data_IF_662746170728
#
_entry.id   IF_662746170728
#
_cell.length_a   1.000
_cell.length_b   1.000
_cell.length_c   1.000
_cell.angle_alpha   90.00
_cell.angle_beta   90.00
_cell.angle_gamma   90.00
#
_symmetry.space_group_name_H-M   'P 1'
#
loop_
_entity.id
_entity.type
_entity.pdbx_description
1 polymer ?
#
# COMPACT_ATOMS: atom_id res chain seq x y z
N UNK A 1 -19.44 -20.73 9.81
CA UNK A 1 -18.57 -20.99 8.54
C UNK A 1 -17.39 -19.73 8.57
N UNK A 2 -16.06 -20.60 8.60
CA UNK A 2 -14.91 -19.09 8.48
C UNK A 2 -14.52 -18.43 7.32
N UNK A 3 -15.22 -17.39 7.10
CA UNK A 3 -14.67 -16.16 6.05
C UNK A 3 -13.92 -15.31 6.57
N UNK A 4 -13.34 -14.88 5.14
CA UNK A 4 -11.96 -13.86 5.35
C UNK A 4 -12.03 -13.38 4.26
N UNK A 5 -12.48 -11.93 4.17
CA UNK A 5 -12.16 -10.87 2.84
C UNK A 5 -10.51 -10.32 2.75
N UNK A 6 -10.11 -10.37 1.76
CA UNK A 6 -8.85 -9.70 1.51
C UNK A 6 -8.80 -8.44 0.95
N UNK A 7 -8.38 -7.36 1.07
CA UNK A 7 -8.14 -6.50 0.44
C UNK A 7 -7.00 -5.85 -0.25
N UNK A 8 -7.08 -5.39 -1.30
CA UNK A 8 -6.26 -5.06 -1.81
C UNK A 8 -5.89 -3.10 -1.75
N UNK A 9 -5.27 -2.45 -1.33
CA UNK A 9 -5.45 -0.89 -1.18
C UNK A 9 -3.53 -0.30 -1.99
N UNK A 10 -4.42 -0.35 -3.48
CA UNK A 10 -3.05 0.50 -4.04
C UNK A 10 -3.43 1.82 -4.87
N UNK A 11 -2.21 2.84 -4.65
CA UNK A 11 -2.84 4.08 -5.34
C UNK A 11 -1.39 4.33 -6.01
N UNK A 12 -1.24 4.85 -7.31
CA UNK A 12 0.06 5.05 -7.95
C UNK A 12 0.21 6.18 -8.17
N UNK A 13 1.38 6.97 -8.32
CA UNK A 13 1.48 8.30 -8.28
C UNK A 13 1.28 8.25 -10.18
N UNK A 14 0.58 9.56 -10.53
CA UNK A 14 0.08 10.20 -11.94
C UNK A 14 1.50 10.55 -12.45
N UNK A 15 1.75 10.01 -13.51
CA UNK A 15 2.86 10.78 -14.42
C UNK A 15 2.20 12.28 -14.87
N UNK A 16 2.95 13.32 -14.77
CA UNK A 16 2.75 14.37 -15.38
C UNK A 16 2.81 14.71 -17.16
N UNK A 17 1.33 14.77 -17.12
CA UNK A 17 1.35 15.04 -18.84
C UNK A 17 2.06 15.95 -19.78
N UNK A 18 2.57 16.98 -18.62
CA UNK A 18 2.98 17.83 -19.39
C UNK A 18 4.60 18.00 -18.97
N UNK A 19 5.33 16.79 -19.24
CA UNK A 19 6.53 16.08 -18.69
C UNK A 19 7.48 16.63 -19.93
N UNK A 20 8.14 17.14 -20.34
CA UNK A 20 9.33 17.60 -21.02
C UNK A 20 10.82 17.00 -20.57
N UNK A 21 11.49 16.61 -21.70
CA UNK A 21 12.68 15.64 -21.07
C UNK A 21 13.90 17.06 -20.92
N UNK A 22 13.85 18.25 -21.37
CA UNK A 22 14.43 19.07 -20.88
C UNK A 22 14.08 19.97 -19.38
N UNK A 23 13.06 19.62 -18.59
CA UNK A 23 12.70 19.82 -17.50
C UNK A 23 14.23 19.30 -16.30
N UNK A 24 13.86 18.08 -16.63
CA UNK A 24 15.03 17.41 -16.07
C UNK A 24 16.21 17.79 -16.38
N UNK A 25 16.85 18.05 -16.71
CA UNK A 25 18.43 18.84 -17.03
C UNK A 25 19.12 19.36 -16.42
N UNK A 26 20.06 18.34 -15.68
CA UNK A 26 21.06 19.46 -13.98
C UNK A 26 19.58 19.47 -12.84
N UNK A 27 19.00 18.81 -12.50
CA UNK A 27 18.11 18.36 -11.48
C UNK A 27 18.21 17.70 -10.47
N UNK A 28 18.27 17.73 -9.54
CA UNK A 28 18.48 16.84 -8.46
C UNK A 28 17.67 15.70 -7.91
N UNK A 29 16.68 16.22 -8.15
CA UNK A 29 15.22 15.84 -7.49
C UNK A 29 13.93 15.67 -8.84
N UNK A 30 13.99 14.83 -9.22
CA UNK A 30 13.11 14.24 -10.16
C UNK A 30 11.49 14.28 -10.21
N UNK A 31 11.04 13.88 -8.75
CA UNK A 31 9.88 13.22 -8.29
C UNK A 31 8.66 13.87 -9.43
N UNK A 32 9.18 15.70 -8.73
CA UNK A 32 7.74 16.59 -9.42
C UNK A 32 8.09 17.29 -10.34
N UNK A 33 9.01 16.71 -11.25
CA UNK A 33 9.05 17.25 -12.69
C UNK A 33 8.09 16.10 -13.29
N UNK A 34 8.50 14.22 -13.11
CA UNK A 34 7.80 13.20 -14.03
C UNK A 34 6.56 13.08 -13.13
N UNK A 35 6.08 13.41 -12.16
CA UNK A 35 5.08 13.52 -11.39
C UNK A 35 4.02 14.33 -10.99
N UNK A 36 2.68 14.34 -11.11
CA UNK A 36 1.85 15.37 -11.35
C UNK A 36 1.24 15.45 -9.59
N UNK A 37 2.02 16.05 -8.43
CA UNK A 37 1.52 16.36 -7.19
C UNK A 37 0.36 16.80 -6.79
N UNK A 38 0.04 18.13 -7.64
CA UNK A 38 -1.46 18.17 -7.69
C UNK A 38 -2.67 17.29 -8.05
N UNK A 39 -2.21 17.18 -9.26
CA UNK A 39 -3.21 15.58 -9.42
C UNK A 39 -3.73 14.71 -8.35
N UNK A 40 -2.16 13.97 -8.33
CA UNK A 40 -1.97 13.01 -7.19
C UNK A 40 -2.14 13.48 -5.84
N UNK A 41 -2.47 14.27 -5.38
CA UNK A 41 -3.24 14.55 -3.75
C UNK A 41 -4.41 15.31 -4.14
N UNK A 42 -4.74 15.45 -5.10
CA UNK A 42 -6.49 15.86 -5.71
C UNK A 42 -7.15 14.31 -5.52
N UNK A 43 -6.67 13.15 -6.22
CA UNK A 43 -7.06 12.09 -6.65
C UNK A 43 -6.99 11.53 -5.13
N UNK A 44 -6.10 11.68 -4.31
CA UNK A 44 -5.90 10.51 -3.21
C UNK A 44 -6.97 11.12 -2.06
N UNK A 45 -6.86 12.34 -2.50
CA UNK A 45 -8.07 13.26 -0.67
C UNK A 45 -9.37 12.64 -1.23
N UNK A 46 -10.07 13.07 -2.51
CA UNK A 46 -11.24 12.60 -3.12
C UNK A 46 -11.41 10.65 -2.94
N UNK A 47 -10.54 9.80 -2.85
CA UNK A 47 -10.52 8.30 -2.56
C UNK A 47 -10.19 8.30 -1.05
N UNK A 48 -9.56 8.92 -0.60
CA UNK A 48 -9.56 8.33 0.64
C UNK A 48 -10.30 8.93 1.28
N UNK A 49 -11.30 9.89 1.09
CA UNK A 49 -12.75 10.72 1.83
C UNK A 49 -13.63 9.44 1.34
N UNK A 50 -13.94 9.08 0.39
CA UNK A 50 -14.93 8.25 -0.62
C UNK A 50 -15.10 6.83 0.02
N UNK A 51 -13.42 6.17 0.37
CA UNK A 51 -13.52 4.80 0.29
C UNK A 51 -12.75 4.53 1.42
N UNK A 52 -11.21 4.84 1.55
CA UNK A 52 -10.35 4.24 2.48
C UNK A 52 -10.57 4.52 3.91
N UNK A 53 -11.08 5.50 4.36
CA UNK A 53 -11.64 6.31 5.89
C UNK A 53 -12.86 5.42 5.99
N UNK A 54 -14.16 5.73 4.84
CA UNK A 54 -14.98 4.92 5.25
C UNK A 54 -15.24 3.84 6.17
N UNK A 55 -14.65 2.50 4.40
CA UNK A 55 -14.49 1.46 4.56
C UNK A 55 -13.46 0.75 5.67
N UNK A 56 -12.25 1.21 6.22
CA UNK A 56 -11.87 1.42 7.27
C UNK A 56 -12.30 0.87 7.91
N UNK A 57 -13.33 2.26 9.15
CA UNK A 57 -14.08 2.40 10.16
C UNK A 57 -15.25 1.60 10.05
N UNK A 58 -15.74 1.07 9.43
CA UNK A 58 -16.52 0.16 9.18
C UNK A 58 -16.07 -1.24 9.74
N UNK A 59 -14.60 -1.76 9.37
CA UNK A 59 -13.81 -2.71 9.74
C UNK A 59 -13.16 -2.57 11.37
N UNK A 60 -12.91 -1.65 11.38
CA UNK A 60 -12.50 -1.31 13.02
C UNK A 60 -13.70 -1.48 14.11
N UNK A 61 -14.66 -1.06 13.49
CA UNK A 61 -16.09 -1.26 14.73
C UNK A 61 -16.73 -2.63 14.67
N UNK A 62 -16.60 -3.47 13.74
CA UNK A 62 -16.65 -5.01 13.54
C UNK A 62 -16.33 -5.74 13.95
N UNK A 63 -14.88 -5.72 13.23
CA UNK A 63 -14.02 -7.03 13.49
C UNK A 63 -14.08 -7.97 14.63
N UNK A 64 -13.81 -7.18 15.66
CA UNK A 64 -13.43 -7.81 17.43
C UNK A 64 -14.91 -8.53 17.76
N UNK A 65 -15.91 -7.76 17.61
CA UNK A 65 -17.35 -8.83 17.53
C UNK A 65 -17.78 -9.74 16.81
N UNK A 66 -17.41 -9.97 15.39
CA UNK A 66 -17.02 -11.17 14.61
C UNK A 66 -16.38 -12.46 14.59
N UNK A 67 -16.21 -13.05 15.62
CA UNK A 67 -15.24 -14.35 16.17
C UNK A 67 -15.36 -15.10 14.89
N UNK A 68 -15.73 -15.24 13.94
CA UNK A 68 -15.80 -16.03 12.71
C UNK A 68 -15.50 -15.22 11.43
N UNK A 69 -15.06 -14.04 11.49
CA UNK A 69 -15.08 -13.12 10.24
C UNK A 69 -13.07 -12.49 10.86
N UNK A 70 -12.62 -12.65 9.21
CA UNK A 70 -11.22 -12.06 9.49
C UNK A 70 -11.00 -11.09 8.67
N UNK A 71 -10.32 -10.55 8.19
CA UNK A 71 -9.73 -9.48 7.15
C UNK A 71 -8.40 -9.60 7.22
N UNK A 72 -7.57 -9.58 5.66
CA UNK A 72 -6.57 -9.20 5.60
C UNK A 72 -6.42 -7.88 4.76
N UNK A 73 -5.41 -7.55 4.53
CA UNK A 73 -5.06 -6.16 3.82
C UNK A 73 -3.57 -6.35 3.34
N UNK A 74 -3.44 -5.88 2.40
CA UNK A 74 -1.98 -5.64 1.38
C UNK A 74 -2.24 -4.10 1.05
N UNK A 75 -1.18 -3.05 1.70
CA UNK A 75 -1.15 -1.87 1.09
C UNK A 75 0.15 -1.53 0.47
N UNK A 76 -0.15 -1.19 -0.79
CA UNK A 76 1.45 -0.94 -1.38
C UNK A 76 2.17 0.08 -1.26
N UNK A 77 3.39 -0.11 -0.85
CA UNK A 77 4.44 0.90 -0.81
C UNK A 77 3.93 2.23 -0.53
N UNK A 78 3.70 2.61 -2.09
CA UNK A 78 3.39 3.98 -2.83
C UNK A 78 1.94 4.56 -2.09
N UNK A 79 1.16 3.89 -1.76
CA UNK A 79 -0.06 4.46 -1.23
C UNK A 79 0.39 5.09 0.51
N UNK A 80 1.54 4.00 0.99
CA UNK A 80 1.71 4.66 2.46
C UNK A 80 2.51 5.86 2.23
N UNK A 81 3.20 5.80 1.02
CA UNK A 81 4.25 7.20 1.30
C UNK A 81 3.22 8.41 0.63
N UNK A 82 2.12 8.02 0.06
CA UNK A 82 1.13 9.08 -0.54
C UNK A 82 0.36 9.47 0.95
N UNK A 83 0.00 8.48 2.18
CA UNK A 83 -0.77 8.59 3.67
C UNK A 83 0.39 9.81 4.21
N UNK A 84 1.92 9.29 4.31
CA UNK A 84 2.45 10.32 4.61
C UNK A 84 2.66 11.85 4.52
N UNK A 85 2.53 11.83 3.20
CA UNK A 85 2.55 13.23 2.75
C UNK A 85 1.29 14.35 2.76
N UNK A 86 0.17 13.38 1.78
CA UNK A 86 -1.43 14.02 2.21
C UNK A 86 -2.13 13.55 2.79
N UNK A 87 -2.29 12.41 3.65
CA UNK A 87 -3.11 11.99 4.68
C UNK A 87 -2.50 11.05 5.89
N UNK A 88 -1.94 12.30 6.53
CA UNK A 88 -1.21 11.22 7.99
C UNK A 88 -2.29 10.62 8.51
N UNK A 89 -3.82 11.13 9.06
CA UNK A 89 -5.05 10.49 10.22
C UNK A 89 -5.03 9.35 9.02
N UNK A 90 -5.38 9.15 8.05
CA UNK A 90 -5.62 7.82 7.43
C UNK A 90 -4.62 6.52 7.33
N UNK A 91 -3.32 6.92 7.65
CA UNK A 91 -2.07 6.52 8.24
C UNK A 91 -2.10 5.68 9.40
N UNK A 92 -2.85 6.47 10.59
CA UNK A 92 -2.71 6.79 11.95
C UNK A 92 -4.13 5.25 11.82
N UNK A 93 -5.17 5.44 10.93
CA UNK A 93 -6.39 4.63 10.94
C UNK A 93 -5.97 3.31 10.46
N UNK A 94 -4.88 3.00 9.53
CA UNK A 94 -4.34 1.51 9.14
C UNK A 94 -3.66 1.36 9.81
N UNK A 95 -2.83 2.06 10.54
CA UNK A 95 -2.23 1.63 12.00
C UNK A 95 -3.19 1.10 12.72
N UNK A 96 -4.53 1.42 13.48
CA UNK A 96 -5.50 1.49 14.49
C UNK A 96 -5.97 0.19 13.44
N UNK A 97 -6.21 -0.43 12.77
CA UNK A 97 -6.44 -1.33 11.46
C UNK A 97 -5.88 -2.45 12.01
N UNK A 98 -4.64 -2.56 12.00
CA UNK A 98 -3.41 -3.72 11.92
C UNK A 98 -3.13 -3.69 13.59
N UNK A 99 -3.60 -2.85 14.49
CA UNK A 99 -3.46 -3.22 16.00
C UNK A 99 -4.64 -4.67 16.12
N UNK A 100 -5.63 -4.48 15.59
CA UNK A 100 -7.15 -5.47 15.82
C UNK A 100 -6.42 -6.45 16.11
N UNK A 101 -7.00 -7.53 16.79
CA UNK A 101 -6.68 -8.80 16.82
C UNK A 101 -7.07 -9.89 15.34
N UNK A 102 -8.03 -9.95 14.34
CA UNK A 102 -8.66 -10.58 13.38
C UNK A 102 -8.50 -9.96 12.24
N UNK A 103 -7.24 -8.82 12.13
CA UNK A 103 -6.71 -8.25 11.09
C UNK A 103 -5.31 -9.13 11.05
N UNK A 104 -4.90 -9.04 9.55
CA UNK A 104 -3.31 -9.23 9.19
C UNK A 104 -3.27 -8.63 7.69
N UNK A 105 -1.72 -8.02 8.05
CA UNK A 105 -1.35 -7.51 6.99
C UNK A 105 -0.42 -8.31 5.94
N UNK A 106 -0.77 -8.06 4.77
CA UNK A 106 0.05 -8.73 3.30
C UNK A 106 1.33 -7.92 2.63
N UNK A 107 2.12 -8.75 2.60
CA UNK A 107 3.39 -8.06 2.05
C UNK A 107 3.14 -8.24 0.53
N UNK A 108 4.01 -7.14 0.01
CA UNK A 108 3.84 -7.40 -1.77
C UNK A 108 5.02 -6.54 -1.97
N UNK A 109 5.68 -6.65 -3.19
CA UNK A 109 6.22 -5.36 -4.09
C UNK A 109 5.77 -3.84 -3.54
N UNK A 110 6.90 -3.73 -3.02
CA UNK A 110 7.21 -1.95 -2.60
C UNK A 110 6.27 -1.38 -3.67
N UNK A 111 6.41 -1.51 -5.07
CA UNK A 111 5.98 -0.03 -6.21
C UNK A 111 5.00 -0.90 -6.60
N UNK A 112 4.03 -1.56 -6.52
CA UNK A 112 2.85 -2.63 -6.69
C UNK A 112 2.95 -3.18 -8.07
N UNK A 113 4.64 -3.85 -8.46
CA UNK A 113 4.97 -3.85 -10.13
C UNK A 113 4.92 -5.31 -10.09
N UNK A 114 5.45 -6.02 -10.83
CA UNK A 114 5.21 -7.30 -11.77
C UNK A 114 6.56 -8.23 -11.68
N UNK A 115 7.85 -7.40 -10.68
CA UNK A 115 9.20 -7.40 -10.63
C UNK A 115 9.22 -9.60 -10.33
N UNK A 116 8.30 -10.26 -9.74
CA UNK A 116 8.39 -11.46 -9.66
C UNK A 116 7.80 -12.16 -11.05
N UNK A 117 7.46 -11.38 -12.12
CA UNK A 117 7.43 -11.97 -13.37
C UNK A 117 9.19 -12.28 -13.95
N UNK A 118 10.04 -12.07 -13.69
CA UNK A 118 11.17 -12.15 -14.50
C UNK A 118 12.18 -13.12 -13.90
N UNK A 119 13.08 -13.53 -14.76
CA UNK A 119 14.17 -14.80 -14.43
C UNK A 119 15.22 -14.22 -13.07
N UNK A 120 15.47 -13.09 -13.58
CA UNK A 120 16.39 -12.22 -12.16
C UNK A 120 15.65 -11.99 -11.42
N UNK A 121 15.40 -12.92 -10.16
CA UNK A 121 14.81 -12.10 -8.58
C UNK A 121 15.30 -10.72 -7.71
N UNK A 122 16.40 -10.19 -8.61
CA UNK A 122 16.95 -9.35 -7.74
C UNK A 122 16.04 -7.76 -6.90
N UNK A 123 16.10 -7.33 -8.02
CA UNK A 123 14.61 -6.21 -8.10
C UNK A 123 13.07 -6.68 -7.38
N UNK A 124 12.69 -7.61 -7.46
CA UNK A 124 11.93 -8.57 -6.92
C UNK A 124 12.19 -8.65 -5.68
N UNK A 125 13.12 -9.39 -4.97
CA UNK A 125 13.85 -9.22 -3.26
C UNK A 125 13.69 -8.02 -2.85
N UNK A 126 14.61 -6.87 -3.80
CA UNK A 126 14.68 -5.88 -3.23
C UNK A 126 13.20 -5.23 -2.45
N UNK A 127 12.36 -4.71 -3.84
CA UNK A 127 10.81 -4.42 -3.32
C UNK A 127 10.05 -5.15 -2.53
N UNK A 128 10.18 -6.68 -1.72
CA UNK A 128 10.03 -7.30 -0.68
C UNK A 128 10.29 -6.92 0.36
N UNK A 129 11.79 -6.28 0.30
CA UNK A 129 12.64 -6.22 1.67
C UNK A 129 12.37 -4.78 1.88
N UNK A 130 12.03 -3.93 0.91
CA UNK A 130 11.51 -2.58 1.09
C UNK A 130 10.38 -2.91 2.03
N UNK A 131 9.62 -3.31 1.03
CA UNK A 131 7.78 -3.35 1.54
C UNK A 131 8.15 -3.92 2.93
N UNK A 132 8.65 -5.51 3.62
CA UNK A 132 9.22 -5.73 4.72
C UNK A 132 9.50 -4.91 5.76
N UNK A 133 10.64 -3.94 5.38
CA UNK A 133 10.54 -2.80 6.28
C UNK A 133 9.67 -1.86 6.38
N UNK A 134 8.69 -1.09 5.72
CA UNK A 134 7.75 -0.77 5.83
C UNK A 134 6.34 -0.87 6.47
N UNK A 135 5.96 -2.29 6.39
CA UNK A 135 5.28 -2.87 7.16
C UNK A 135 5.27 -3.21 8.53
N UNK A 136 6.62 -3.55 8.98
CA UNK A 136 7.12 -3.38 10.45
C UNK A 136 7.14 -2.30 11.36
N UNK A 137 6.84 -0.55 10.70
CA UNK A 137 6.71 0.33 10.77
C UNK A 137 5.02 0.56 10.99
N UNK A 138 3.84 -0.06 10.13
CA UNK A 138 2.66 -0.29 10.73
C UNK A 138 2.23 -0.93 11.61
N UNK A 139 2.62 -2.33 11.61
CA UNK A 139 2.24 -3.45 13.00
C UNK A 139 3.80 -3.87 12.95
N UNK A 140 3.85 -4.19 14.14
CA UNK A 140 4.72 -5.39 14.36
C UNK A 140 4.40 -6.73 14.93
N UNK A 141 2.90 -7.10 14.05
CA UNK A 141 2.40 -8.60 13.95
C UNK A 141 2.49 -8.88 12.91
N UNK A 142 3.17 -8.47 12.02
CA UNK A 142 3.07 -8.69 10.59
C UNK A 142 3.91 -10.26 10.17
N UNK A 143 2.71 -11.02 9.83
CA UNK A 143 2.85 -12.70 8.85
C UNK A 143 3.15 -11.95 7.85
N UNK A 144 4.01 -12.01 7.11
CA UNK A 144 4.12 -12.01 5.99
C UNK A 144 3.73 -13.37 5.10
N UNK A 145 2.54 -13.16 4.73
CA UNK A 145 2.29 -13.56 2.94
C UNK A 145 2.50 -12.98 1.87
N UNK A 146 3.00 -12.99 0.94
CA UNK A 146 3.57 -12.70 -0.34
C UNK A 146 2.86 -12.97 -1.33
N UNK A 147 2.21 -11.55 -1.64
CA UNK A 147 0.84 -11.92 -2.85
C UNK A 147 1.83 -10.94 -4.04
N UNK A 148 1.95 -11.31 -4.94
CA UNK A 148 2.09 -10.52 -6.28
C UNK A 148 0.85 -10.56 -6.84
N UNK A 149 0.17 -9.57 -8.05
CA UNK A 149 -0.45 -9.26 -8.85
C UNK A 149 -1.54 -10.85 -9.64
N UNK A 150 -0.13 -11.80 -10.00
CA UNK A 150 -1.25 -12.97 -10.29
C UNK A 150 -0.38 -14.08 -10.04
N UNK A 151 0.18 -13.91 -8.99
CA UNK A 151 1.10 -15.30 -8.22
C UNK A 151 1.16 -15.12 -6.71
N UNK A 152 0.79 -16.20 -5.98
CA UNK A 152 1.37 -16.37 -4.46
C UNK A 152 2.05 -17.06 -4.69
N UNK A 153 3.37 -16.76 -3.79
CA UNK A 153 4.57 -16.84 -3.84
C UNK A 153 4.64 -17.20 -2.24
N UNK A 154 4.12 -18.40 -1.47
CA UNK A 154 4.35 -18.53 -0.41
C UNK A 154 6.57 -18.28 0.21
N UNK A 155 6.16 -17.64 0.69
CA UNK A 155 7.89 -17.81 1.01
C UNK A 155 7.70 -17.97 2.68
N UNK A 156 8.30 -18.94 2.86
CA UNK A 156 8.46 -19.73 4.45
C UNK A 156 8.83 -18.63 5.13
#
# INVERSE_FOLDING_TARGET
>A
MKVSLSFEVHQPFRINRNYRAEYSKGRKNLFDIYFSNSWNKEVFKKVAEKCYFPATQIIIDRIDELREFKVSYSFSGVLIEQCQIWGPDLLELFKELASKKNVELLCQTYYHSLAGLFRKKDEFMEQINMHRNLMKDISKKTRLFLRTQNSSITTV
#
